data_IF_472857677925
#
_entry.id   IF_472857677925
#
_cell.length_a   1.000
_cell.length_b   1.000
_cell.length_c   1.000
_cell.angle_alpha   90.00
_cell.angle_beta   90.00
_cell.angle_gamma   90.00
#
_symmetry.space_group_name_H-M   'P 1'
#
loop_
_entity.id
_entity.type
_entity.pdbx_description
1 polymer ?
#
# COMPACT_ATOMS: atom_id res chain seq x y z
N UNK A 1 11.22 16.80 15.85
CA UNK A 1 9.16 16.91 16.31
C UNK A 1 9.33 18.48 15.97
N UNK A 2 8.87 18.41 14.35
CA UNK A 2 8.76 19.69 13.69
C UNK A 2 7.11 19.98 13.58
N UNK A 3 6.58 21.30 14.02
CA UNK A 3 5.34 21.30 14.27
C UNK A 3 5.13 21.80 12.21
N UNK A 4 3.84 20.81 11.94
CA UNK A 4 3.64 20.47 10.46
C UNK A 4 2.28 22.10 10.73
N UNK A 5 3.01 22.98 9.80
CA UNK A 5 2.93 24.67 9.51
C UNK A 5 1.80 24.60 8.79
N UNK A 6 1.03 23.28 8.05
CA UNK A 6 0.05 23.12 6.93
C UNK A 6 -1.06 23.99 7.17
N UNK A 7 -1.73 24.08 8.70
CA UNK A 7 -2.85 24.66 9.27
C UNK A 7 -3.06 26.18 9.80
N UNK A 8 -1.67 26.62 10.02
CA UNK A 8 -1.95 27.51 10.70
C UNK A 8 -1.66 28.68 9.59
N UNK A 9 -1.21 28.52 8.30
CA UNK A 9 -1.86 29.14 6.98
C UNK A 9 -3.17 29.82 6.94
N UNK A 10 -4.29 28.88 7.45
CA UNK A 10 -5.37 29.33 6.56
C UNK A 10 -6.68 29.80 8.42
N UNK A 11 -5.79 30.26 9.63
CA UNK A 11 -6.98 30.87 10.37
C UNK A 11 -7.50 29.44 11.04
N UNK A 12 -7.20 28.51 10.73
CA UNK A 12 -7.73 27.64 11.46
C UNK A 12 -7.81 27.23 13.06
N UNK A 13 -9.04 27.18 14.12
CA UNK A 13 -8.85 27.30 15.32
C UNK A 13 -7.74 26.08 16.03
N UNK A 14 -7.25 26.08 16.79
CA UNK A 14 -6.29 24.97 17.70
C UNK A 14 -7.19 23.71 17.31
N UNK A 15 -8.31 23.25 17.94
CA UNK A 15 -9.02 22.48 17.56
C UNK A 15 -8.98 21.49 16.82
N UNK A 16 -9.54 22.61 15.37
CA UNK A 16 -9.56 22.38 13.91
C UNK A 16 -7.92 21.92 13.44
N UNK A 17 -7.01 22.30 14.00
CA UNK A 17 -6.02 21.78 13.98
C UNK A 17 -5.23 20.85 14.55
N UNK A 18 -5.79 20.51 15.65
CA UNK A 18 -5.97 19.31 16.44
C UNK A 18 -6.68 17.71 15.52
N UNK A 19 -7.94 18.20 14.61
CA UNK A 19 -8.73 17.04 13.85
C UNK A 19 -7.57 16.56 12.92
N UNK A 20 -6.43 17.61 12.30
CA UNK A 20 -5.54 16.70 11.40
C UNK A 20 -4.63 16.46 11.85
N UNK A 21 -3.93 16.27 12.58
CA UNK A 21 -3.00 15.48 13.08
C UNK A 21 -2.76 14.15 12.57
N UNK A 22 -1.83 13.86 12.23
CA UNK A 22 -1.59 12.52 11.04
C UNK A 22 -0.90 11.31 11.88
N UNK A 23 -0.35 11.61 13.30
CA UNK A 23 0.08 10.42 13.62
C UNK A 23 -1.09 9.17 13.84
N UNK A 24 -0.72 7.97 13.76
CA UNK A 24 -1.80 6.90 13.68
C UNK A 24 -1.54 5.48 14.44
N UNK A 25 -1.43 4.79 14.36
CA UNK A 25 -2.07 3.53 14.65
C UNK A 25 -2.71 2.75 13.84
N UNK A 26 -2.41 0.98 13.32
CA UNK A 26 -2.73 0.83 12.42
C UNK A 26 -3.27 -0.36 13.02
N UNK A 27 -4.47 -0.71 12.66
CA UNK A 27 -4.51 -2.53 12.52
C UNK A 27 -4.89 -3.29 11.55
N UNK A 28 -4.45 -4.36 10.98
CA UNK A 28 -4.47 -5.12 9.68
C UNK A 28 -4.95 -6.41 10.49
N UNK A 29 -5.95 -6.86 9.38
CA UNK A 29 -5.82 -8.31 8.91
C UNK A 29 -5.93 -8.78 7.58
N UNK A 30 -5.19 -10.11 6.93
CA UNK A 30 -5.87 -10.54 5.19
C UNK A 30 -6.05 -11.69 5.63
N UNK A 31 -6.68 -12.23 4.58
CA UNK A 31 -7.06 -13.56 4.94
C UNK A 31 -6.91 -13.80 3.05
N UNK A 32 -6.12 -15.05 2.98
CA UNK A 32 -5.70 -15.60 1.38
C UNK A 32 -5.36 -16.75 1.26
N UNK A 33 -5.96 -17.42 -0.03
CA UNK A 33 -5.85 -18.74 -0.71
C UNK A 33 -5.29 -18.55 -1.70
N UNK A 34 -4.51 -19.84 -1.51
CA UNK A 34 -3.32 -20.25 -3.24
C UNK A 34 -4.09 -21.55 -3.87
N UNK A 35 -4.57 -20.53 -4.88
CA UNK A 35 -4.85 -21.51 -5.64
C UNK A 35 -3.76 -22.62 -7.23
N UNK A 36 -3.50 -23.49 -6.76
CA UNK A 36 -2.51 -23.91 -7.80
C UNK A 36 -2.98 -23.89 -9.56
N UNK A 37 -2.13 -23.37 -10.08
CA UNK A 37 -2.45 -23.43 -11.19
C UNK A 37 -1.73 -25.09 -12.83
N UNK A 38 -0.76 -24.92 -12.09
CA UNK A 38 0.36 -25.82 -12.41
C UNK A 38 0.89 -26.39 -11.55
N UNK A 39 2.41 -27.11 -11.82
CA UNK A 39 3.33 -27.36 -11.45
C UNK A 39 4.23 -26.43 -10.89
N UNK A 40 4.14 -25.45 -11.76
CA UNK A 40 5.20 -24.29 -11.80
C UNK A 40 4.56 -22.44 -11.08
N UNK A 41 2.81 -22.78 -11.26
CA UNK A 41 2.24 -21.35 -11.03
C UNK A 41 1.03 -21.90 -10.05
N UNK A 42 0.48 -20.43 -9.61
CA UNK A 42 -0.43 -20.81 -8.65
C UNK A 42 -1.44 -18.98 -8.38
N UNK A 43 -2.19 -18.91 -8.36
CA UNK A 43 -2.82 -17.72 -8.17
C UNK A 43 -3.34 -17.60 -6.41
N UNK A 44 -2.87 -16.21 -6.39
CA UNK A 44 -2.83 -16.09 -4.34
C UNK A 44 -4.36 -14.88 -4.51
N UNK A 45 -5.37 -14.68 -4.61
CA UNK A 45 -6.80 -14.25 -4.36
C UNK A 45 -6.75 -13.75 -2.40
N UNK A 46 -6.32 -12.19 -2.25
CA UNK A 46 -7.04 -11.72 -0.80
C UNK A 46 -7.98 -11.23 -0.54
N UNK A 47 -7.97 -11.04 0.64
CA UNK A 47 -9.02 -9.96 0.93
C UNK A 47 -8.29 -9.29 2.21
N UNK A 48 -8.38 -8.08 2.10
CA UNK A 48 -7.80 -7.32 4.14
C UNK A 48 -8.66 -6.41 4.31
N UNK A 49 -8.99 -6.55 5.22
CA UNK A 49 -9.19 -4.64 6.07
C UNK A 49 -8.19 -4.21 6.84
N UNK A 50 -7.89 -3.13 7.32
CA UNK A 50 -7.53 -2.21 7.77
C UNK A 50 -8.01 -0.83 8.60
N UNK A 51 -8.23 -1.00 10.12
CA UNK A 51 -8.36 0.35 10.34
C UNK A 51 -7.51 1.08 11.24
N UNK A 52 -7.50 2.20 10.61
CA UNK A 52 -6.44 3.13 11.22
C UNK A 52 -6.88 4.41 12.11
N UNK A 53 -6.27 4.50 13.13
CA UNK A 53 -7.04 5.73 14.22
C UNK A 53 -6.01 6.35 14.55
N UNK A 54 -6.02 7.73 13.78
CA UNK A 54 -5.16 9.12 13.83
C UNK A 54 -5.51 9.88 15.11
N UNK A 55 -4.19 10.61 15.56
CA UNK A 55 -4.63 11.50 16.72
C UNK A 55 -5.83 12.56 16.51
N UNK A 56 -5.70 12.63 15.03
CA UNK A 56 -6.96 13.59 14.61
C UNK A 56 -7.98 12.67 13.69
N UNK A 57 -8.74 12.46 14.41
CA UNK A 57 -9.97 12.08 13.49
C UNK A 57 -10.43 11.91 12.23
N UNK A 58 -10.04 13.27 11.51
CA UNK A 58 -10.46 13.69 9.71
C UNK A 58 -9.22 12.39 9.20
N UNK A 59 -8.16 11.91 9.50
CA UNK A 59 -7.36 10.85 9.11
C UNK A 59 -7.46 9.53 9.91
N UNK A 60 -8.77 9.48 10.81
CA UNK A 60 -9.11 8.13 10.82
C UNK A 60 -9.63 7.06 9.69
N UNK A 61 -9.70 6.35 9.27
CA UNK A 61 -10.09 5.48 8.35
C UNK A 61 -10.19 4.11 8.48
N UNK A 62 -10.89 3.61 7.72
CA UNK A 62 -11.76 1.96 7.44
C UNK A 62 -11.11 1.88 6.07
N UNK A 63 -10.55 0.47 5.69
CA UNK A 63 -10.23 0.13 4.37
C UNK A 63 -10.55 -0.96 4.19
N UNK A 64 -11.16 -1.47 2.84
CA UNK A 64 -11.19 -2.98 2.44
C UNK A 64 -10.60 -3.12 1.20
N UNK A 65 -9.67 -3.97 1.00
CA UNK A 65 -8.86 -3.98 0.28
C UNK A 65 -9.44 -5.46 -0.88
N UNK A 66 -8.82 -5.99 -1.66
CA UNK A 66 -9.08 -6.90 -2.93
C UNK A 66 -8.13 -7.00 -3.48
N UNK A 67 -7.09 -8.06 -3.45
CA UNK A 67 -5.38 -8.13 -4.40
C UNK A 67 -5.69 -10.03 -5.05
N UNK A 68 -5.23 -9.61 -6.09
CA UNK A 68 -4.79 -11.02 -6.77
C UNK A 68 -3.43 -10.79 -7.12
N UNK A 69 -2.51 -11.85 -6.84
CA UNK A 69 -1.56 -12.40 -7.24
C UNK A 69 -1.10 -13.35 -8.59
N UNK A 70 -0.60 -13.24 -8.94
CA UNK A 70 -0.22 -14.64 -9.99
C UNK A 70 1.26 -14.49 -9.84
N UNK A 71 1.97 -16.00 -9.50
CA UNK A 71 3.12 -16.45 -9.27
C UNK A 71 3.74 -17.46 -10.18
N UNK A 72 4.80 -17.36 -10.75
CA UNK A 72 5.39 -18.23 -11.45
C UNK A 72 6.81 -18.64 -11.26
N UNK A 73 7.60 -20.04 -11.18
CA UNK A 73 8.50 -20.20 -10.83
C UNK A 73 8.68 -21.09 -11.86
N UNK A 74 10.28 -20.42 -12.73
CA UNK A 74 10.84 -20.88 -14.04
C UNK A 74 12.28 -21.24 -13.40
N UNK A 75 12.36 -22.46 -13.18
CA UNK A 75 14.02 -22.63 -12.65
C UNK A 75 14.41 -21.94 -11.38
N UNK A 76 15.50 -20.98 -11.45
CA UNK A 76 15.68 -20.33 -10.54
C UNK A 76 14.99 -18.79 -10.89
N UNK A 77 14.13 -18.57 -11.68
CA UNK A 77 13.39 -17.21 -11.74
C UNK A 77 12.13 -17.54 -10.98
N UNK A 78 11.78 -16.58 -9.91
CA UNK A 78 10.64 -16.42 -9.35
C UNK A 78 10.15 -15.37 -9.79
N UNK A 79 8.44 -15.12 -10.34
CA UNK A 79 7.90 -13.92 -10.89
C UNK A 79 6.52 -13.76 -10.25
N UNK A 80 6.53 -12.39 -9.64
CA UNK A 80 5.22 -12.39 -9.27
C UNK A 80 4.41 -11.11 -9.36
N UNK A 81 2.82 -10.98 -9.75
CA UNK A 81 2.42 -10.00 -10.70
C UNK A 81 1.04 -9.76 -9.57
N UNK A 82 0.87 -8.73 -8.69
CA UNK A 82 -0.11 -8.42 -8.17
C UNK A 82 -1.18 -7.06 -8.91
N UNK A 83 -2.43 -7.63 -8.72
CA UNK A 83 -3.26 -6.44 -9.09
C UNK A 83 -3.98 -6.18 -7.81
N UNK A 84 -4.13 -4.88 -7.69
CA UNK A 84 -4.84 -4.09 -5.82
C UNK A 84 -5.76 -3.78 -6.14
N UNK A 85 -7.06 -3.93 -5.81
CA UNK A 85 -7.92 -2.13 -5.35
C UNK A 85 -8.28 -2.30 -3.81
N UNK A 86 -8.48 -0.85 -3.39
CA UNK A 86 -8.88 -0.56 -2.17
C UNK A 86 -9.68 0.48 -1.84
N UNK A 87 -10.85 0.50 -1.10
CA UNK A 87 -11.39 1.67 -0.86
C UNK A 87 -11.42 1.71 0.77
N UNK A 88 -10.87 3.28 0.84
CA UNK A 88 -10.65 3.70 2.23
C UNK A 88 -11.84 5.41 2.68
N UNK A 89 -12.84 4.86 3.55
CA UNK A 89 -13.77 5.87 4.53
C UNK A 89 -12.84 6.38 5.61
N UNK A 90 -12.65 7.40 5.64
CA UNK A 90 -12.05 8.12 6.57
C UNK A 90 -13.52 8.54 7.51
N UNK A 91 -13.22 8.42 9.21
CA UNK A 91 -14.36 8.73 10.33
C UNK A 91 -15.01 10.30 10.13
N UNK A 92 -14.25 11.32 9.85
CA UNK A 92 -14.25 12.41 10.16
C UNK A 92 -14.24 13.49 9.02
N UNK A 93 -15.40 14.54 8.79
CA UNK A 93 -15.62 15.71 7.82
C UNK A 93 -14.10 16.17 8.21
N UNK A 94 -13.37 16.50 7.62
CA UNK A 94 -12.21 17.56 7.23
C UNK A 94 -12.95 18.95 7.45
N UNK A 95 -11.87 19.75 8.24
CA UNK A 95 -12.27 21.04 8.76
C UNK A 95 -11.99 22.04 7.53
N UNK A 96 -10.94 21.89 6.97
CA UNK A 96 -10.58 22.23 5.93
C UNK A 96 -11.71 22.58 4.23
N UNK A 97 -12.21 21.39 3.75
CA UNK A 97 -13.27 21.20 2.80
C UNK A 97 -14.17 20.83 2.96
N UNK A 98 -14.81 20.83 4.29
CA UNK A 98 -16.60 20.26 4.84
C UNK A 98 -16.61 19.15 4.54
N UNK A 99 -15.74 18.02 4.43
CA UNK A 99 -16.05 17.01 3.94
C UNK A 99 -15.34 15.46 4.18
N UNK A 100 -16.15 14.49 4.63
CA UNK A 100 -15.39 13.01 4.69
C UNK A 100 -15.12 12.63 3.31
N UNK A 101 -13.85 12.40 3.71
CA UNK A 101 -12.83 11.92 2.31
C UNK A 101 -13.25 10.21 2.42
N UNK A 102 -13.25 9.89 1.03
CA UNK A 102 -13.65 8.47 0.63
C UNK A 102 -12.18 8.79 -0.66
N UNK A 103 -11.45 7.56 -0.41
CA UNK A 103 -10.55 7.21 -1.71
C UNK A 103 -10.51 5.72 -1.72
N UNK A 104 -10.44 6.04 -3.37
CA UNK A 104 -10.42 4.30 -4.26
C UNK A 104 -8.77 4.35 -5.07
N UNK A 105 -8.32 3.44 -4.43
CA UNK A 105 -6.83 3.01 -4.90
C UNK A 105 -6.97 1.88 -5.53
N UNK A 106 -5.81 1.74 -6.61
CA UNK A 106 -5.96 1.01 -7.85
C UNK A 106 -4.66 0.84 -7.86
N UNK A 107 -3.76 -0.61 -7.67
CA UNK A 107 -2.55 -0.88 -7.83
C UNK A 107 -2.24 -2.29 -9.04
N UNK A 108 -0.97 -1.76 -9.52
CA UNK A 108 0.48 -2.88 -9.94
C UNK A 108 1.22 -2.91 -9.89
N UNK A 109 1.54 -4.00 -9.17
CA UNK A 109 2.86 -4.43 -8.41
C UNK A 109 3.64 -5.64 -9.29
N UNK A 110 5.05 -5.94 -9.62
CA UNK A 110 5.90 -6.33 -10.09
C UNK A 110 6.87 -7.14 -9.02
N UNK A 111 7.31 -8.10 -9.05
CA UNK A 111 8.47 -8.73 -8.18
C UNK A 111 8.73 -9.92 -9.18
N UNK A 112 10.17 -9.53 -9.35
CA UNK A 112 11.05 -10.66 -9.83
C UNK A 112 12.29 -11.20 -9.20
N UNK A 113 12.64 -12.06 -8.68
CA UNK A 113 13.65 -13.22 -8.18
C UNK A 113 14.42 -14.07 -8.55
N UNK A 114 15.85 -13.76 -9.03
CA UNK A 114 16.62 -14.48 -10.05
C UNK A 114 17.56 -15.35 -8.81
N UNK A 115 17.69 -16.39 -8.60
CA UNK A 115 18.52 -17.47 -7.56
C UNK A 115 19.80 -17.68 -8.08
N UNK A 116 20.72 -17.36 -7.12
CA UNK A 116 22.15 -17.80 -7.68
C UNK A 116 22.86 -16.77 -9.03
N UNK A 117 22.83 -16.14 -8.76
CA UNK A 117 23.05 -14.83 -9.77
C UNK A 117 24.42 -15.23 -10.11
N UNK A 118 24.54 -14.84 -10.99
CA UNK A 118 26.03 -14.96 -11.67
C UNK A 118 26.51 -16.35 -11.23
N UNK A 119 25.96 -17.60 -10.81
CA UNK A 119 26.54 -19.06 -10.42
C UNK A 119 27.16 -18.53 -9.18
N UNK A 120 26.30 -17.25 -8.39
CA UNK A 120 26.74 -17.14 -6.94
C UNK A 120 26.13 -18.37 -5.74
N UNK A 121 26.39 -18.96 -5.40
CA UNK A 121 25.38 -19.65 -4.36
C UNK A 121 25.18 -18.47 -3.33
N UNK A 122 23.86 -18.89 -2.73
CA UNK A 122 23.18 -18.38 -1.59
C UNK A 122 22.80 -16.76 -2.42
N UNK A 123 23.27 -16.67 -3.41
CA UNK A 123 23.23 -14.86 -3.86
C UNK A 123 21.92 -14.43 -4.76
N UNK A 124 20.64 -14.12 -4.62
CA UNK A 124 19.04 -13.68 -5.21
C UNK A 124 19.67 -12.22 -5.75
N UNK A 125 19.24 -12.28 -6.85
CA UNK A 125 19.30 -11.09 -7.82
C UNK A 125 17.14 -10.54 -7.49
N UNK A 126 17.17 -9.30 -7.10
CA UNK A 126 15.64 -8.70 -6.66
C UNK A 126 15.30 -7.66 -7.59
N UNK A 127 14.46 -7.70 -8.22
CA UNK A 127 13.84 -6.20 -8.27
C UNK A 127 12.52 -6.29 -8.63
N UNK A 128 12.03 -5.03 -8.33
CA UNK A 128 10.84 -4.54 -7.68
C UNK A 128 10.07 -3.14 -8.73
N UNK A 129 8.67 -3.34 -9.36
CA UNK A 129 8.36 -2.30 -9.86
C UNK A 129 7.20 -2.68 -9.20
N UNK A 130 6.36 -0.89 -9.21
CA UNK A 130 4.98 -0.61 -8.56
C UNK A 130 4.54 0.76 -9.29
N UNK A 131 3.54 0.47 -9.57
CA UNK A 131 2.50 2.08 -10.26
C UNK A 131 0.84 1.94 -9.04
N UNK A 132 0.83 3.20 -8.77
CA UNK A 132 -0.60 3.03 -7.83
C UNK A 132 -1.12 4.65 -8.24
N UNK A 133 -2.19 4.43 -8.42
CA UNK A 133 -3.42 5.51 -8.58
C UNK A 133 -4.46 5.60 -7.43
N UNK A 134 -4.75 6.60 -6.94
CA UNK A 134 -5.50 6.75 -5.97
C UNK A 134 -6.46 8.17 -6.41
N UNK A 135 -7.92 8.06 -6.36
CA UNK A 135 -8.97 8.55 -6.40
C UNK A 135 -9.76 9.15 -5.38
N UNK A 136 -9.88 10.82 -5.41
CA UNK A 136 -10.43 10.82 -4.00
C UNK A 136 -11.22 11.58 -4.24
N UNK A 137 -12.60 11.83 -3.46
CA UNK A 137 -13.82 12.44 -3.58
C UNK A 137 -13.52 14.38 -3.28
N UNK A 138 -12.50 14.38 -2.87
CA UNK A 138 -11.64 15.53 -2.74
C UNK A 138 -10.42 15.96 -3.20
N UNK A 139 -10.48 16.55 -4.83
CA UNK A 139 -9.16 16.48 -5.63
C UNK A 139 -8.19 16.73 -5.28
N UNK A 140 -7.62 17.66 -4.15
CA UNK A 140 -6.19 17.67 -3.16
C UNK A 140 -5.84 16.50 -3.11
N UNK A 141 -6.47 15.73 -2.84
CA UNK A 141 -5.86 14.10 -2.35
C UNK A 141 -5.80 13.08 -3.34
N UNK A 142 -6.12 13.24 -4.57
CA UNK A 142 -5.20 12.68 -6.04
C UNK A 142 -4.09 12.29 -6.27
N UNK A 143 -3.45 10.88 -6.51
CA UNK A 143 -2.47 10.93 -6.61
C UNK A 143 -2.16 9.73 -7.42
N UNK A 144 -0.43 9.59 -8.29
CA UNK A 144 -0.18 9.12 -9.26
C UNK A 144 1.44 8.62 -8.39
N UNK A 145 1.86 7.28 -7.72
CA UNK A 145 3.07 6.93 -7.53
C UNK A 145 3.56 5.44 -8.62
N UNK A 146 4.76 5.56 -8.85
CA UNK A 146 5.65 5.21 -9.36
C UNK A 146 6.91 4.80 -8.68
N UNK A 147 7.31 3.19 -8.41
CA UNK A 147 8.35 2.79 -7.45
C UNK A 147 9.09 1.95 -8.16
N UNK A 148 10.37 1.74 -8.48
CA UNK A 148 11.28 0.68 -8.95
C UNK A 148 12.65 0.63 -7.09
N UNK A 149 13.16 -0.52 -7.41
CA UNK A 149 13.88 -1.12 -6.96
C UNK A 149 14.59 -2.07 -7.53
N UNK A 150 16.17 -2.35 -6.95
CA UNK A 150 16.52 -3.74 -7.53
C UNK A 150 17.68 -3.67 -6.29
N UNK A 151 18.13 -4.91 -6.40
CA UNK A 151 18.63 -5.40 -4.71
C UNK A 151 19.18 -6.62 -4.90
N UNK A 152 20.21 -6.75 -3.92
CA UNK A 152 20.74 -8.53 -3.84
C UNK A 152 20.19 -8.83 -2.76
N UNK A 153 20.16 -10.18 -2.90
CA UNK A 153 19.89 -11.17 -1.08
C UNK A 153 20.64 -12.04 -0.98
N UNK A 154 21.16 -12.46 0.72
CA UNK A 154 21.94 -12.96 0.65
C UNK A 154 21.26 -13.97 1.56
N UNK A 155 21.24 -14.94 1.28
CA UNK A 155 20.49 -16.59 2.44
C UNK A 155 22.01 -17.11 3.03
N UNK A 156 21.45 -17.00 4.84
CA UNK A 156 22.47 -17.52 5.26
C UNK A 156 22.04 -19.07 5.73
N UNK A 157 22.58 -20.09 5.72
CA UNK A 157 22.78 -21.38 5.95
C UNK A 157 22.82 -21.84 7.35
#
# INVERSE_FOLDING_TARGET
>A
MDNDKAGASRGLSRQQQDLLRRDSTAFFIKADFRQPLSATSFLKPAFSMTTAEADGSANSYIAYSAEVTYFKVLDRNLLALTASYSNRDYEAVNPVFNKARTDNEFGLFAAYEHKNFMGWQNWSFISLAGLGMSESNIDFYDSKQYMMSVGMNYQFQ
#
